data_IF_533551445802
#
_entry.id   IF_533551445802
#
_cell.length_a   1.000
_cell.length_b   1.000
_cell.length_c   1.000
_cell.angle_alpha   90.00
_cell.angle_beta   90.00
_cell.angle_gamma   90.00
#
_symmetry.space_group_name_H-M   'P 1'
#
loop_
_entity.id
_entity.type
_entity.pdbx_description
1 polymer ?
#
# COMPACT_ATOMS: atom_id res chain seq x y z
N UNK A 1 3.56 28.69 -6.69
CA UNK A 1 4.36 27.86 -7.56
C UNK A 1 5.51 28.51 -8.12
N UNK A 2 6.48 28.53 -8.17
CA UNK A 2 7.57 29.20 -9.24
C UNK A 2 7.42 28.11 -10.67
N UNK A 3 7.86 29.28 -11.38
CA UNK A 3 7.73 28.73 -12.79
C UNK A 3 8.96 29.10 -12.73
N UNK A 4 9.52 28.12 -13.38
CA UNK A 4 11.41 27.32 -13.54
C UNK A 4 11.52 27.38 -14.70
N UNK A 5 11.82 28.41 -15.59
CA UNK A 5 12.45 28.34 -16.83
C UNK A 5 13.30 27.49 -17.40
N UNK A 6 13.39 26.13 -18.27
CA UNK A 6 14.21 24.78 -18.30
C UNK A 6 14.57 25.22 -19.77
N UNK A 7 15.78 25.69 -20.57
CA UNK A 7 16.27 25.82 -21.85
C UNK A 7 16.87 24.78 -22.41
N UNK A 8 15.86 24.93 -23.69
CA UNK A 8 16.17 23.43 -24.92
C UNK A 8 16.49 23.61 -26.09
N UNK A 9 18.00 23.41 -26.19
CA UNK A 9 18.81 23.76 -27.10
C UNK A 9 18.91 22.91 -28.57
N UNK A 10 17.94 23.17 -29.66
CA UNK A 10 17.70 22.82 -30.85
C UNK A 10 18.42 23.13 -31.86
N UNK A 11 19.02 22.06 -32.74
CA UNK A 11 19.38 22.58 -33.88
C UNK A 11 18.98 22.90 -35.14
N UNK A 12 19.16 23.52 -35.87
CA UNK A 12 18.39 24.26 -36.86
C UNK A 12 17.48 23.36 -37.94
N UNK A 13 18.00 22.32 -38.37
CA UNK A 13 17.26 21.21 -39.22
C UNK A 13 15.59 21.34 -38.52
N UNK A 14 15.31 20.87 -36.78
CA UNK A 14 14.95 20.69 -35.85
C UNK A 14 14.10 21.49 -36.11
N UNK A 15 14.52 23.22 -35.70
CA UNK A 15 13.46 23.92 -35.71
C UNK A 15 13.06 24.22 -36.89
N UNK A 16 13.51 24.02 -37.90
CA UNK A 16 12.16 24.07 -39.46
C UNK A 16 11.21 23.25 -39.74
N UNK A 17 11.93 22.01 -38.83
CA UNK A 17 10.75 21.04 -39.13
C UNK A 17 9.62 21.35 -38.08
N UNK A 18 9.68 21.70 -36.71
CA UNK A 18 8.57 21.96 -36.01
C UNK A 18 8.26 23.33 -35.96
N UNK A 19 9.11 24.36 -37.01
CA UNK A 19 7.91 25.56 -37.67
C UNK A 19 6.88 25.45 -39.15
N UNK A 20 7.23 24.40 -39.91
CA UNK A 20 6.56 24.07 -40.74
C UNK A 20 5.64 22.42 -40.30
N UNK A 21 5.86 22.20 -39.02
CA UNK A 21 4.51 21.03 -38.50
C UNK A 21 3.94 22.64 -38.20
N UNK A 22 4.10 23.54 -37.55
CA UNK A 22 3.35 24.60 -36.52
C UNK A 22 2.41 25.38 -37.42
N UNK A 23 2.68 25.52 -38.65
CA UNK A 23 2.53 26.79 -39.96
C UNK A 23 1.41 25.53 -40.56
N UNK A 24 1.61 24.39 -41.07
CA UNK A 24 0.20 23.27 -41.01
C UNK A 24 -0.43 22.95 -40.34
N UNK A 25 -0.60 23.32 -38.96
CA UNK A 25 -2.00 23.17 -37.87
C UNK A 25 -2.32 24.40 -37.73
N UNK A 26 -2.03 25.58 -37.69
CA UNK A 26 -2.17 26.98 -37.89
C UNK A 26 -2.06 27.34 -35.99
N UNK A 27 -0.91 26.98 -36.14
CA UNK A 27 -0.06 27.11 -34.79
C UNK A 27 0.72 27.94 -34.61
N UNK A 28 1.60 28.30 -33.67
CA UNK A 28 3.06 28.88 -33.36
C UNK A 28 3.68 27.56 -32.86
N UNK A 29 5.25 27.90 -33.19
CA UNK A 29 5.91 26.85 -33.03
C UNK A 29 6.26 26.58 -31.18
N UNK A 30 6.16 27.44 -30.70
CA UNK A 30 6.26 27.22 -29.38
C UNK A 30 4.85 26.94 -28.50
N UNK A 31 3.62 27.09 -29.13
CA UNK A 31 2.77 26.07 -28.78
C UNK A 31 2.92 25.22 -28.73
N UNK A 32 3.19 24.16 -30.68
CA UNK A 32 3.27 22.99 -30.50
C UNK A 32 4.33 22.21 -29.58
N UNK A 33 5.46 22.88 -29.28
CA UNK A 33 6.36 22.07 -28.46
C UNK A 33 6.04 22.17 -27.09
N UNK A 34 5.36 23.12 -26.80
CA UNK A 34 4.30 23.28 -24.81
C UNK A 34 3.56 22.28 -25.12
N UNK A 35 2.61 21.93 -26.30
CA UNK A 35 1.38 20.97 -26.12
C UNK A 35 2.14 19.52 -26.70
N UNK A 36 3.12 19.19 -27.53
CA UNK A 36 3.77 17.94 -27.64
C UNK A 36 4.45 17.87 -26.21
N UNK A 37 4.97 18.23 -25.26
CA UNK A 37 5.51 18.12 -24.20
C UNK A 37 4.16 17.53 -23.04
N UNK A 38 2.90 18.22 -22.80
CA UNK A 38 1.98 18.33 -22.38
C UNK A 38 1.63 16.87 -22.68
N UNK A 39 1.44 16.69 -23.82
CA UNK A 39 0.77 15.32 -24.33
C UNK A 39 1.38 13.92 -24.28
N UNK A 40 2.66 14.08 -24.27
CA UNK A 40 3.17 12.97 -24.02
C UNK A 40 4.06 12.88 -22.43
N UNK A 41 3.61 13.34 -21.40
CA UNK A 41 3.70 13.28 -20.18
C UNK A 41 2.36 12.75 -20.10
N UNK A 42 1.48 13.17 -20.06
CA UNK A 42 -0.18 12.94 -20.01
C UNK A 42 -0.17 11.05 -20.48
N UNK A 43 0.52 10.94 -21.45
CA UNK A 43 1.04 9.26 -21.99
C UNK A 43 1.59 8.83 -21.16
N UNK A 44 2.57 9.05 -21.10
CA UNK A 44 3.53 8.40 -19.42
C UNK A 44 2.74 8.19 -18.57
N UNK A 45 1.99 8.66 -17.75
CA UNK A 45 1.07 9.34 -16.81
C UNK A 45 0.00 7.93 -16.72
N UNK A 46 0.00 8.13 -17.87
CA UNK A 46 -1.58 7.12 -17.85
C UNK A 46 -0.72 5.25 -18.54
N UNK A 47 0.06 5.16 -18.64
CA UNK A 47 0.95 3.67 -18.42
C UNK A 47 0.59 3.24 -20.18
N UNK A 48 0.41 3.91 -21.06
CA UNK A 48 0.50 3.23 -22.22
C UNK A 48 1.88 3.43 -23.05
N UNK A 49 2.40 2.36 -23.05
CA UNK A 49 3.73 1.95 -23.50
C UNK A 49 4.31 2.75 -24.10
N UNK A 50 5.53 3.29 -24.49
CA UNK A 50 6.50 4.36 -24.58
C UNK A 50 6.19 3.48 -26.64
N UNK A 51 5.78 4.10 -27.47
CA UNK A 51 5.71 3.93 -29.09
C UNK A 51 7.62 4.72 -29.17
N UNK A 52 8.36 3.06 -28.79
CA UNK A 52 10.05 3.25 -29.13
C UNK A 52 10.65 4.23 -29.97
N UNK A 53 11.38 5.31 -29.33
CA UNK A 53 11.65 6.57 -29.95
C UNK A 53 13.21 5.93 -30.89
N UNK A 54 13.00 5.66 -32.12
CA UNK A 54 13.88 5.06 -33.01
C UNK A 54 15.44 5.81 -32.28
N UNK A 55 16.47 4.48 -31.79
CA UNK A 55 17.43 5.10 -31.01
C UNK A 55 18.55 5.89 -32.70
N UNK A 56 18.58 7.18 -32.42
CA UNK A 56 19.17 7.72 -33.07
C UNK A 56 20.54 7.95 -32.50
N UNK A 57 21.29 6.94 -32.87
CA UNK A 57 22.62 6.69 -32.99
C UNK A 57 22.89 5.50 -34.06
N UNK A 58 22.28 5.26 -34.64
CA UNK A 58 23.07 5.27 -36.06
C UNK A 58 23.52 6.56 -36.50
N UNK A 59 25.20 5.99 -36.11
CA UNK A 59 26.10 7.02 -36.46
C UNK A 59 27.56 6.69 -36.41
N UNK A 60 27.50 5.43 -36.79
CA UNK A 60 29.09 5.20 -36.94
C UNK A 60 29.00 3.67 -38.03
N UNK A 61 29.39 3.63 -38.92
CA UNK A 61 29.63 2.68 -40.25
C UNK A 61 29.91 1.23 -39.57
N UNK A 62 28.79 0.13 -39.82
CA UNK A 62 29.65 -1.45 -41.09
C UNK A 62 28.30 -1.58 -41.47
N UNK A 63 28.55 -1.83 -42.72
CA UNK A 63 28.04 -2.96 -43.29
C UNK A 63 28.17 -3.97 -42.99
N UNK A 64 27.51 -5.04 -42.28
CA UNK A 64 27.43 -6.58 -42.19
C UNK A 64 26.16 -7.33 -42.05
N UNK A 65 25.53 -8.10 -43.17
CA UNK A 65 24.37 -8.51 -43.41
C UNK A 65 24.40 -9.97 -42.40
N UNK A 66 23.54 -10.02 -41.71
CA UNK A 66 23.98 -10.71 -40.78
C UNK A 66 22.47 -11.11 -40.43
N UNK A 67 21.71 -11.92 -39.59
CA UNK A 67 20.47 -12.13 -39.54
C UNK A 67 20.15 -11.53 -37.92
N UNK A 68 19.16 -10.97 -37.47
CA UNK A 68 18.79 -10.33 -36.37
C UNK A 68 19.05 -11.78 -35.24
N UNK A 69 20.02 -12.16 -34.46
CA UNK A 69 20.17 -12.68 -33.28
C UNK A 69 19.45 -11.57 -32.48
N UNK A 70 18.66 -12.59 -31.70
CA UNK A 70 18.17 -11.41 -30.85
C UNK A 70 18.99 -11.04 -29.75
N UNK A 71 19.26 -9.66 -29.48
CA UNK A 71 20.26 -9.23 -28.82
C UNK A 71 20.29 -9.45 -27.47
N UNK A 72 20.81 -10.22 -26.38
CA UNK A 72 20.77 -9.92 -25.63
C UNK A 72 20.62 -9.03 -24.40
N UNK A 73 19.00 -8.45 -24.14
CA UNK A 73 18.78 -7.21 -23.86
C UNK A 73 19.61 -7.58 -22.06
N UNK A 74 20.37 -6.67 -22.30
CA UNK A 74 21.37 -6.09 -20.35
C UNK A 74 20.59 -6.87 -19.35
N UNK A 75 20.53 -7.84 -18.85
CA UNK A 75 19.66 -8.52 -17.88
C UNK A 75 19.84 -7.68 -16.81
N UNK A 76 19.08 -5.99 -16.47
CA UNK A 76 19.66 -5.24 -15.43
C UNK A 76 18.79 -5.93 -13.60
N UNK A 77 19.58 -6.39 -13.21
CA UNK A 77 19.31 -6.70 -11.41
C UNK A 77 18.10 -6.26 -11.40
N UNK A 78 16.73 -6.57 -10.71
CA UNK A 78 15.82 -6.15 -9.71
C UNK A 78 14.71 -4.73 -10.79
N UNK A 79 15.12 -5.20 -11.78
CA UNK A 79 13.98 -4.12 -12.63
C UNK A 79 12.74 -4.43 -12.35
N UNK A 80 12.32 -5.61 -12.79
CA UNK A 80 10.76 -6.34 -12.48
C UNK A 80 10.30 -6.05 -10.88
N UNK A 81 11.32 -5.88 -10.30
CA UNK A 81 10.81 -5.87 -8.59
C UNK A 81 10.75 -4.35 -8.34
N UNK A 82 11.66 -3.71 -9.05
CA UNK A 82 11.28 -2.03 -9.10
C UNK A 82 10.03 -1.47 -9.97
N UNK A 83 9.84 -2.46 -10.93
CA UNK A 83 8.33 -1.84 -11.66
C UNK A 83 6.78 -2.26 -10.87
N UNK A 84 7.13 -3.14 -10.11
CA UNK A 84 5.78 -3.45 -8.89
C UNK A 84 5.59 -2.71 -7.77
N UNK A 85 6.59 -1.66 -7.59
CA UNK A 85 6.68 -0.58 -6.47
C UNK A 85 5.72 0.96 -6.85
N UNK A 86 4.32 0.59 -6.70
CA UNK A 86 3.22 1.36 -6.92
C UNK A 86 3.83 2.35 -5.89
N UNK A 87 3.67 4.35 -6.31
CA UNK A 87 3.76 4.83 -5.48
C UNK A 87 2.89 5.05 -4.00
N UNK A 88 3.35 5.23 -3.24
CA UNK A 88 2.66 5.37 -1.82
C UNK A 88 1.83 6.69 -1.86
N UNK A 89 0.81 6.86 -1.50
CA UNK A 89 -0.12 7.69 -0.46
C UNK A 89 0.65 8.53 -0.06
N UNK A 90 0.57 10.05 -0.01
CA UNK A 90 0.63 10.68 2.11
C UNK A 90 0.46 8.83 3.35
N UNK A 91 -0.62 9.11 3.31
CA UNK A 91 -1.29 8.44 3.98
C UNK A 91 -0.56 6.81 4.46
N UNK A 92 -0.56 6.24 3.30
CA UNK A 92 0.06 5.00 3.00
C UNK A 92 1.52 4.57 3.74
N UNK A 93 2.23 6.08 3.33
CA UNK A 93 3.20 6.37 3.71
C UNK A 93 3.68 6.47 5.43
N UNK A 94 2.70 7.08 5.67
CA UNK A 94 2.58 7.15 7.40
C UNK A 94 1.99 5.81 7.84
N UNK A 95 1.41 5.28 7.35
CA UNK A 95 1.01 3.89 7.83
C UNK A 95 2.62 2.81 7.98
N UNK A 96 3.08 2.70 6.90
CA UNK A 96 4.66 2.26 6.22
C UNK A 96 5.30 2.74 7.33
N UNK A 97 5.36 3.99 8.14
CA UNK A 97 6.22 4.54 8.79
C UNK A 97 5.88 3.77 10.26
N UNK A 98 4.88 4.08 10.84
CA UNK A 98 4.36 3.67 11.64
C UNK A 98 4.65 1.71 12.51
N UNK A 99 4.90 0.91 10.84
CA UNK A 99 4.42 -0.14 11.13
C UNK A 99 5.73 -0.77 12.77
N UNK A 100 6.85 -0.59 12.61
CA UNK A 100 7.76 -1.01 13.76
C UNK A 100 8.03 0.56 14.66
N UNK A 101 7.36 1.11 14.70
CA UNK A 101 7.51 2.17 15.75
C UNK A 101 7.48 1.78 17.22
N UNK A 102 8.50 2.22 17.90
CA UNK A 102 9.14 1.59 19.21
C UNK A 102 7.60 1.98 20.18
N UNK A 103 7.45 1.21 20.80
CA UNK A 103 6.32 1.00 21.94
C UNK A 103 6.34 2.58 22.89
N UNK A 104 7.68 2.54 23.57
CA UNK A 104 7.30 3.96 24.05
C UNK A 104 6.55 5.57 23.45
N UNK A 105 7.09 5.00 22.14
CA UNK A 105 6.69 6.08 21.02
C UNK A 105 5.11 6.21 20.71
N UNK A 106 5.20 5.16 20.62
CA UNK A 106 3.52 5.01 20.27
C UNK A 106 2.49 4.86 21.07
N UNK A 107 2.51 4.38 22.33
CA UNK A 107 1.84 4.16 23.41
C UNK A 107 1.85 6.12 23.70
N UNK A 108 2.98 6.88 23.92
CA UNK A 108 3.02 7.86 24.41
C UNK A 108 2.28 8.93 23.24
N UNK A 109 2.08 8.52 22.47
CA UNK A 109 0.91 9.52 21.02
C UNK A 109 -0.04 8.86 21.91
N UNK A 110 -0.48 8.03 22.31
CA UNK A 110 -2.03 7.41 22.26
C UNK A 110 -2.23 8.05 23.53
N UNK A 111 -2.08 7.61 24.21
CA UNK A 111 -2.36 7.77 26.21
C UNK A 111 -3.14 9.13 26.38
N UNK A 112 -3.08 10.30 25.94
CA UNK A 112 -3.71 11.60 26.12
C UNK A 112 -4.91 11.76 24.48
N UNK A 113 -4.91 10.95 23.52
CA UNK A 113 -5.87 10.67 22.74
C UNK A 113 -7.38 9.71 23.36
N UNK A 114 -6.53 8.61 23.85
CA UNK A 114 -7.24 7.63 24.79
C UNK A 114 -7.54 8.37 26.44
N UNK A 115 -7.44 9.17 26.89
CA UNK A 115 -7.93 9.51 28.28
C UNK A 115 -8.85 10.18 27.77
N UNK A 116 -10.19 9.16 28.92
CA UNK A 116 -11.54 9.55 28.94
C UNK A 116 -11.12 10.98 29.84
N UNK A 117 -12.08 11.86 30.33
CA UNK A 117 -12.41 12.96 31.22
C UNK A 117 -12.74 11.79 32.31
N UNK A 118 -12.37 12.73 33.63
CA UNK A 118 -13.17 11.84 35.06
C UNK A 118 -14.39 11.21 34.95
N UNK A 119 -14.88 12.67 35.11
CA UNK A 119 -16.62 12.13 34.81
C UNK A 119 -17.31 10.95 34.16
N UNK A 120 -16.39 10.82 32.90
CA UNK A 120 -17.04 10.01 32.12
C UNK A 120 -15.89 8.94 31.96
N UNK A 121 -14.87 8.71 32.83
CA UNK A 121 -13.69 7.26 33.05
C UNK A 121 -15.27 6.78 34.29
N UNK A 122 -15.78 7.30 35.87
CA UNK A 122 -15.82 6.60 36.34
C UNK A 122 -16.94 6.33 35.79
N UNK A 123 -17.97 6.83 35.07
CA UNK A 123 -19.12 5.69 34.59
C UNK A 123 -18.91 4.97 33.79
N UNK A 124 -17.93 5.08 32.55
CA UNK A 124 -17.49 3.78 32.30
C UNK A 124 -17.37 2.86 32.82
N UNK A 125 -16.29 2.74 33.78
CA UNK A 125 -16.25 1.96 34.95
C UNK A 125 -16.89 1.39 35.73
N UNK A 126 -18.55 2.19 35.83
CA UNK A 126 -19.52 1.51 36.66
C UNK A 126 -20.49 1.05 35.91
N UNK A 127 -20.37 1.18 34.45
CA UNK A 127 -21.09 0.82 33.59
C UNK A 127 -20.28 -0.69 33.30
N UNK A 128 -18.68 -0.72 32.81
CA UNK A 128 -18.31 -2.02 33.02
C UNK A 128 -17.86 -3.02 33.65
N UNK A 129 -18.22 -2.08 35.38
CA UNK A 129 -18.31 -2.96 36.21
C UNK A 129 -19.54 -3.71 36.33
N UNK A 130 -20.90 -2.90 36.15
CA UNK A 130 -22.09 -3.91 36.29
C UNK A 130 -22.08 -4.94 34.89
N UNK A 131 -21.69 -4.49 33.69
CA UNK A 131 -21.58 -5.63 33.07
C UNK A 131 -20.77 -6.85 32.69
N UNK A 132 -19.63 -6.51 33.76
CA UNK A 132 -18.87 -7.55 34.17
C UNK A 132 -19.56 -8.47 34.92
N UNK A 133 -20.00 -7.99 36.29
CA UNK A 133 -20.66 -8.80 37.46
C UNK A 133 -21.42 -9.51 37.10
N UNK A 134 -22.38 -8.45 36.23
CA UNK A 134 -24.00 -9.46 35.50
C UNK A 134 -23.70 -10.31 34.90
N UNK A 135 -22.61 -10.25 33.79
CA UNK A 135 -21.85 -11.80 33.45
C UNK A 135 -21.42 -12.61 33.85
N UNK A 136 -20.33 -12.44 34.88
CA UNK A 136 -19.84 -13.52 35.82
C UNK A 136 -21.04 -13.98 37.32
N UNK A 137 -21.84 -13.11 37.45
CA UNK A 137 -22.65 -13.93 37.86
C UNK A 137 -24.12 -14.37 37.50
N UNK A 138 -24.10 -14.09 36.58
CA UNK A 138 -24.97 -15.00 35.99
C UNK A 138 -25.48 -16.62 35.63
N UNK A 139 -25.93 -17.02 37.01
CA UNK A 139 -25.73 -18.03 37.53
C UNK A 139 -25.88 -19.38 36.18
N UNK A 140 -26.64 -18.92 34.91
CA UNK A 140 -26.99 -20.10 33.75
C UNK A 140 -26.43 -19.43 32.94
N UNK A 141 -25.42 -18.50 32.91
CA UNK A 141 -24.42 -18.03 31.71
C UNK A 141 -22.87 -19.12 31.45
N UNK A 142 -22.64 -19.14 32.62
CA UNK A 142 -21.55 -20.43 32.99
C UNK A 142 -22.41 -21.78 32.50
N UNK A 143 -22.94 -21.34 31.32
CA UNK A 143 -23.40 -23.12 30.32
C UNK A 143 -22.44 -23.82 30.40
N UNK A 144 -22.53 -25.09 30.29
CA UNK A 144 -22.18 -26.41 30.70
C UNK A 144 -20.84 -26.43 31.69
N UNK A 145 -20.06 -25.63 31.94
CA UNK A 145 -18.96 -25.59 32.94
C UNK A 145 -19.67 -25.58 33.96
N UNK A 146 -20.45 -24.55 34.34
CA UNK A 146 -21.07 -24.73 36.05
C UNK A 146 -22.10 -26.56 35.95
N UNK A 147 -22.56 -26.89 35.21
CA UNK A 147 -23.02 -28.57 35.37
C UNK A 147 -22.06 -29.66 35.82
N UNK A 148 -21.38 -29.09 34.43
CA UNK A 148 -20.09 -30.15 34.59
C UNK A 148 -18.61 -29.77 36.03
N UNK A 149 -18.64 -28.95 36.35
CA UNK A 149 -18.28 -28.27 37.68
C UNK A 149 -19.01 -29.10 38.56
N UNK A 150 -20.44 -28.82 38.83
CA UNK A 150 -21.47 -29.58 39.77
C UNK A 150 -21.37 -31.27 39.55
N UNK A 151 -21.54 -32.04 38.90
CA UNK A 151 -20.86 -33.13 38.37
C UNK A 151 -19.80 -33.79 38.72
N UNK A 152 -18.29 -33.35 38.73
CA UNK A 152 -16.76 -33.52 39.33
C UNK A 152 -17.22 -33.00 40.96
N UNK A 153 -18.00 -32.14 41.26
CA UNK A 153 -17.96 -31.85 42.62
C UNK A 153 -18.80 -32.94 43.48
N UNK A 154 -19.93 -33.38 42.82
CA UNK A 154 -21.09 -34.54 43.29
C UNK A 154 -20.25 -35.72 43.55
N UNK A 155 -19.59 -35.91 42.33
CA UNK A 155 -18.90 -37.33 42.15
C UNK A 155 -17.36 -37.20 42.48
N UNK A 156 -16.83 -35.92 42.82
CA UNK A 156 -15.52 -35.85 43.24
C UNK A 156 -14.61 -36.49 42.55
N UNK A 157 -14.69 -36.37 41.12
CA UNK A 157 -14.10 -36.32 39.91
C UNK A 157 -13.11 -35.56 39.87
N UNK A 158 -11.56 -36.00 39.51
CA UNK A 158 -10.95 -35.12 38.59
C UNK A 158 -11.04 -34.67 37.52
N UNK A 159 -10.32 -33.90 36.99
CA UNK A 159 -10.75 -32.98 35.87
C UNK A 159 -10.60 -34.13 34.64
N UNK A 160 -9.23 -35.02 34.52
CA UNK A 160 -9.31 -36.30 33.46
C UNK A 160 -10.57 -36.73 33.38
N UNK A 161 -11.12 -37.43 34.99
CA UNK A 161 -12.02 -38.72 35.12
C UNK A 161 -13.31 -37.88 34.85
N UNK A 162 -13.65 -36.53 34.50
CA UNK A 162 -14.64 -36.03 34.13
C UNK A 162 -14.86 -35.86 32.69
N UNK A 163 -13.89 -35.57 32.40
CA UNK A 163 -13.56 -35.74 30.72
C UNK A 163 -13.91 -37.30 30.34
N UNK A 164 -13.29 -38.09 30.94
CA UNK A 164 -13.26 -39.55 30.39
C UNK A 164 -14.92 -39.64 30.86
N UNK A 165 -15.34 -39.58 31.76
CA UNK A 165 -17.15 -40.02 32.00
C UNK A 165 -17.87 -39.01 30.42
N UNK A 166 -17.48 -37.75 30.18
CA UNK A 166 -18.13 -37.27 29.02
C UNK A 166 -17.84 -37.90 27.76
N UNK A 167 -17.06 -38.41 27.32
CA UNK A 167 -16.50 -39.07 26.26
C UNK A 167 -16.90 -40.41 26.10
N UNK A 168 -17.22 -41.27 27.32
CA UNK A 168 -18.10 -42.94 27.61
C UNK A 168 -19.63 -42.24 27.40
N UNK A 169 -20.04 -41.04 27.70
CA UNK A 169 -21.57 -40.49 27.97
C UNK A 169 -22.15 -39.87 26.19
N UNK A 170 -20.60 -39.82 25.14
CA UNK A 170 -20.83 -39.52 24.01
C UNK A 170 -20.70 -40.81 23.33
N UNK A 171 -20.24 -41.54 23.39
CA UNK A 171 -20.30 -43.10 22.51
C UNK A 171 -21.46 -43.94 22.56
#
# INVERSE_FOLDING_TARGET
MGTTTMGVKLDDATRERIKSAATRIDRTPHWLIKQAIFSYLEQLENSDTLPELPALLSGAANESDEAPTPAEEPHQPFLDFAEQILPQSVSRAAITAAYRRPETEAVSMLLEQARLPQPVAEQAHKLAYQLADKLRNQKNASGRAGMVQGLLQEFSLSSQEGVALMCLAEA
#
